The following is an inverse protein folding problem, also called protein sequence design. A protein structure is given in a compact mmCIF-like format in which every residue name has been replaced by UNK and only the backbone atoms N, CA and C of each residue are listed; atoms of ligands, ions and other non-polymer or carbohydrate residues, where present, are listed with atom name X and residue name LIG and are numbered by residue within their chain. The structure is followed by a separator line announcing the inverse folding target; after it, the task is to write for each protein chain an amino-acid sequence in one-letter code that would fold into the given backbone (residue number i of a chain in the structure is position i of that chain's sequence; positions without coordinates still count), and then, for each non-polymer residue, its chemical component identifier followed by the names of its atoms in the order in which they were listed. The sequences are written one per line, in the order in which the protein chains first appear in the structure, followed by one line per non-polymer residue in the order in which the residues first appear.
data_IF_774679988045
#
_entry.id   IF_774679988045
#
_cell.length_a   1.000
_cell.length_b   1.000
_cell.length_c   1.000
_cell.angle_alpha   90.00
_cell.angle_beta   90.00
_cell.angle_gamma   90.00
#
_symmetry.space_group_name_H-M   'P 1'
#
loop_
_entity.id
_entity.type
_entity.pdbx_description
1 polymer ?
#
# COMPACT_ATOMS: atom_id res chain seq x y z
N UNK A 1 -7.16 9.26 6.00
CA UNK A 1 -8.06 8.64 6.91
C UNK A 1 -7.37 8.19 8.08
N UNK A 2 -5.82 7.90 8.35
CA UNK A 2 -5.20 7.09 9.47
C UNK A 2 -4.93 7.96 10.68
N UNK A 3 -4.86 9.67 10.35
CA UNK A 3 -4.25 10.50 11.55
C UNK A 3 -5.03 10.13 12.82
N UNK A 4 -5.77 10.01 13.01
CA UNK A 4 -6.11 9.41 14.73
C UNK A 4 -5.58 8.35 15.22
N UNK A 5 -5.02 7.35 14.58
CA UNK A 5 -4.40 6.36 14.97
C UNK A 5 -2.61 6.04 14.57
N UNK A 6 -2.11 6.75 13.39
CA UNK A 6 -1.19 6.79 13.03
C UNK A 6 -0.14 7.36 14.26
N UNK A 7 -0.29 8.82 15.09
CA UNK A 7 0.60 9.02 16.23
C UNK A 7 0.37 7.83 17.21
N UNK A 8 -0.52 6.86 17.93
CA UNK A 8 -0.25 5.91 18.35
C UNK A 8 0.57 4.54 18.20
N UNK A 9 0.19 4.51 16.64
CA UNK A 9 0.58 3.24 15.95
C UNK A 9 2.60 3.46 15.94
N UNK A 10 2.93 5.04 15.88
CA UNK A 10 4.18 5.57 15.43
C UNK A 10 4.92 5.59 17.20
N UNK A 11 4.48 5.41 17.98
CA UNK A 11 5.32 4.85 19.22
C UNK A 11 5.88 3.60 19.25
N UNK A 12 5.40 2.41 18.69
CA UNK A 12 6.42 1.53 18.68
C UNK A 12 6.41 1.17 16.57
N UNK A 13 5.97 1.74 16.13
CA UNK A 13 6.11 1.51 14.94
C UNK A 13 7.14 2.34 14.12
N UNK A 14 7.52 2.34 12.91
CA UNK A 14 7.85 3.29 11.99
C UNK A 14 6.49 2.83 10.68
N UNK A 15 5.77 4.59 10.51
CA UNK A 15 4.46 4.47 10.48
C UNK A 15 4.87 4.53 8.47
N UNK A 16 4.45 4.39 7.70
CA UNK A 16 4.34 4.72 6.13
C UNK A 16 2.74 4.91 6.04
N UNK A 17 2.35 6.24 5.78
CA UNK A 17 0.50 6.54 5.45
C UNK A 17 1.08 6.73 4.14
N UNK A 18 1.07 6.16 2.81
CA UNK A 18 0.83 6.57 1.66
C UNK A 18 -0.40 7.13 0.64
N UNK A 19 -0.44 7.59 -0.16
CA UNK A 19 -1.50 8.06 -1.04
C UNK A 19 -1.07 7.15 -2.08
N UNK A 20 -1.85 6.36 -2.49
CA UNK A 20 -2.54 5.27 -3.78
C UNK A 20 -2.40 6.11 -4.96
N UNK A 21 -1.66 5.43 -6.15
CA UNK A 21 -1.62 6.13 -7.30
C UNK A 21 -3.04 6.68 -7.51
N UNK A 22 -3.52 7.41 -8.39
CA UNK A 22 -4.81 8.44 -8.12
C UNK A 22 -5.28 8.85 -7.06
N UNK A 23 -4.90 8.73 -6.53
CA UNK A 23 -5.83 9.37 -4.98
C UNK A 23 -4.18 9.94 -4.19
N UNK A 24 -5.43 11.60 -3.65
CA UNK A 24 -4.62 12.00 -2.89
C UNK A 24 -3.64 13.36 -3.61
N UNK A 25 -2.00 13.12 -2.93
CA UNK A 25 -1.05 13.58 -3.67
C UNK A 25 -0.49 12.76 -4.82
N UNK A 26 -0.56 11.68 -4.76
CA UNK A 26 -0.34 10.48 -5.59
C UNK A 26 -0.39 10.52 -6.76
N UNK A 27 1.00 10.20 -8.02
CA UNK A 27 1.12 10.35 -9.50
C UNK A 27 -0.33 9.76 -9.53
N UNK A 28 -1.01 10.67 -10.81
CA UNK A 28 -2.34 10.27 -11.46
C UNK A 28 -1.73 10.24 -12.83
N UNK A 29 -1.01 9.05 -13.38
CA UNK A 29 -1.06 8.53 -15.03
C UNK A 29 -2.11 8.64 -15.59
N UNK A 30 -2.43 8.96 -17.14
CA UNK A 30 -3.73 8.40 -18.11
C UNK A 30 -3.56 6.89 -17.69
N UNK A 31 -4.79 6.80 -17.98
CA UNK A 31 -5.66 5.35 -17.58
C UNK A 31 -4.51 4.82 -19.21
N UNK A 32 -4.39 3.53 -19.59
CA UNK A 32 -3.89 2.78 -20.46
C UNK A 32 -5.12 2.37 -21.28
N UNK A 33 -5.12 2.34 -22.94
CA UNK A 33 -6.68 1.70 -23.35
C UNK A 33 -7.40 0.50 -22.36
N UNK A 34 -6.73 -0.74 -22.10
CA UNK A 34 -6.76 -1.32 -21.13
C UNK A 34 -7.02 -1.36 -19.72
N UNK A 35 -6.89 -0.17 -18.92
CA UNK A 35 -6.62 0.61 -17.50
C UNK A 35 -5.62 -0.22 -16.74
N UNK A 36 -4.77 -1.28 -17.26
CA UNK A 36 -4.10 -1.77 -16.58
C UNK A 36 -3.24 -1.28 -15.51
N UNK A 37 -2.51 0.14 -15.73
CA UNK A 37 -2.10 0.68 -14.96
C UNK A 37 -2.61 0.88 -13.68
N UNK A 38 -3.85 0.83 -13.51
CA UNK A 38 -4.51 0.91 -12.12
C UNK A 38 -5.28 -0.47 -12.07
N UNK A 39 -4.86 -1.44 -12.34
CA UNK A 39 -4.90 -2.90 -11.37
C UNK A 39 -4.40 -2.66 -10.44
N UNK A 40 -5.23 -3.89 -9.32
CA UNK A 40 -4.92 -3.66 -7.83
C UNK A 40 -3.42 -4.14 -7.71
N UNK A 41 -2.83 -5.08 -8.95
CA UNK A 41 -1.35 -5.83 -8.80
C UNK A 41 -0.30 -4.48 -9.12
N UNK A 42 -0.68 -3.74 -10.40
CA UNK A 42 0.13 -2.40 -10.59
C UNK A 42 0.21 -1.66 -9.05
N UNK A 43 -1.30 -1.47 -8.30
CA UNK A 43 -1.35 -0.31 -7.72
C UNK A 43 0.16 -0.96 -6.21
N UNK A 44 -0.32 -3.00 -6.01
CA UNK A 44 0.50 -3.47 -5.32
C UNK A 44 2.00 -2.81 -5.43
N UNK A 45 2.26 -3.61 -6.59
CA UNK A 45 3.83 -2.69 -7.17
C UNK A 45 3.77 -1.86 -6.35
N UNK A 46 3.70 -0.77 -6.80
CA UNK A 46 4.09 0.74 -6.08
C UNK A 46 4.40 0.76 -4.86
N UNK A 47 3.66 -0.32 -3.97
CA UNK A 47 3.62 -0.18 -2.66
C UNK A 47 5.26 -0.89 -2.42
N UNK A 48 5.30 -2.21 -2.94
CA UNK A 48 6.58 -2.88 -2.76
C UNK A 48 7.84 -1.58 -3.17
N UNK A 49 7.81 -1.40 -4.37
CA UNK A 49 8.76 -0.30 -4.47
C UNK A 49 9.53 0.89 -4.29
N UNK A 50 8.39 1.78 -3.17
CA UNK A 50 8.29 2.12 -2.41
C UNK A 50 9.01 2.02 -0.98
N UNK A 51 8.76 0.88 -0.47
CA UNK A 51 9.30 0.43 0.27
C UNK A 51 10.49 -0.18 0.36
N UNK A 52 10.89 -0.93 -0.81
CA UNK A 52 11.91 -1.08 -1.14
C UNK A 52 13.29 0.42 -1.22
N UNK A 53 12.71 0.96 -1.92
CA UNK A 53 13.65 2.60 -1.95
C UNK A 53 13.73 2.68 -0.41
N UNK A 54 12.69 3.26 0.11
CA UNK A 54 12.87 3.42 2.24
C UNK A 54 13.84 2.03 2.33
N UNK A 55 14.10 1.27 2.10
CA UNK A 55 14.93 0.44 2.86
C UNK A 55 14.39 -0.53 3.94
N UNK A 56 12.90 -0.66 3.29
CA UNK A 56 12.19 -1.77 4.13
C UNK A 56 11.92 -2.96 3.44
N UNK A 57 12.32 -4.27 3.88
CA UNK A 57 12.50 -5.12 3.20
C UNK A 57 11.31 -6.03 3.48
N UNK A 58 10.58 -6.16 4.76
CA UNK A 58 10.04 -6.85 5.40
C UNK A 58 8.80 -5.94 6.23
N UNK A 59 7.75 -5.65 6.23
CA UNK A 59 6.49 -5.14 6.25
C UNK A 59 5.70 -5.83 6.80
N UNK A 60 4.55 -4.72 7.83
CA UNK A 60 3.50 -5.00 8.26
C UNK A 60 2.17 -4.27 7.67
N UNK A 61 1.01 -4.83 7.04
CA UNK A 61 0.40 -4.01 6.00
C UNK A 61 -1.19 -3.79 7.19
N UNK A 62 -1.63 -2.61 6.70
CA UNK A 62 -3.24 -2.13 6.75
C UNK A 62 -3.69 -1.67 5.88
N UNK A 63 -4.56 -2.39 5.64
CA UNK A 63 -5.59 -1.68 4.39
C UNK A 63 -6.92 -1.58 4.68
N UNK A 64 -7.54 -0.23 3.98
CA UNK A 64 -8.99 0.04 4.21
C UNK A 64 -9.65 -0.01 2.84
N UNK A 65 -10.48 -0.39 2.76
CA UNK A 65 -11.56 -0.14 1.09
C UNK A 65 -10.68 -0.62 0.03
N UNK A 66 -10.01 0.96 -0.69
CA UNK A 66 -9.81 0.56 -1.85
C UNK A 66 -7.97 -0.19 -1.72
N UNK A 67 -7.79 0.45 -0.65
CA UNK A 67 -6.32 -0.26 0.23
C UNK A 67 -6.53 -1.48 0.65
N UNK A 68 -7.38 -2.26 0.82
CA UNK A 68 -7.57 -3.52 1.68
C UNK A 68 -7.33 -4.09 -0.01
N UNK A 69 -8.10 -4.29 -0.82
CA UNK A 69 -8.16 -4.56 -2.04
C UNK A 69 -6.58 -5.04 -2.36
N UNK A 70 -6.00 -3.58 -2.25
CA UNK A 70 -4.78 -3.55 -3.30
C UNK A 70 -3.35 -4.27 -2.43
N UNK A 71 -3.60 -3.98 -0.86
CA UNK A 71 -2.82 -5.03 -0.09
C UNK A 71 -2.86 -6.43 0.10
N UNK A 72 -3.97 -6.66 -0.44
CA UNK A 72 -4.69 -8.34 -0.49
C UNK A 72 -4.01 -8.98 -1.50
N UNK A 73 -3.76 -8.34 -2.80
CA UNK A 73 -2.64 -8.62 -3.73
C UNK A 73 -1.78 -8.78 -3.57
N UNK A 74 -0.91 -7.65 -2.84
CA UNK A 74 0.44 -7.21 -2.53
C UNK A 74 1.00 -8.45 -1.57
N UNK A 75 0.09 -8.83 -0.58
CA UNK A 75 0.30 -10.18 0.37
C UNK A 75 0.46 -11.85 -0.76
N UNK A 76 -0.59 -11.53 -1.61
CA UNK A 76 -0.60 -12.64 -2.72
C UNK A 76 0.72 -13.04 -3.67
N UNK A 77 1.02 -11.49 -4.03
CA UNK A 77 2.32 -11.61 -5.31
C UNK A 77 3.49 -11.40 -4.23
N UNK A 78 3.60 -10.58 -3.66
CA UNK A 78 4.97 -10.96 -2.36
C UNK A 78 4.76 -11.14 -1.04
N UNK A 79 4.50 -12.38 -0.85
CA UNK A 79 4.21 -13.30 0.51
C UNK A 79 5.67 -12.88 1.31
N UNK A 80 6.33 -13.17 1.06
CA UNK A 80 7.75 -12.80 1.10
C UNK A 80 8.32 -11.29 2.32
N UNK A 81 7.52 -10.43 1.24
CA UNK A 81 7.21 -9.01 1.95
C UNK A 81 6.50 -8.70 3.45
N UNK A 82 5.80 -9.41 3.17
CA UNK A 82 4.55 -9.24 4.78
C UNK A 82 4.57 -10.11 5.66
N UNK A 83 4.83 -9.40 6.35
CA UNK A 83 4.96 -10.15 7.94
C UNK A 83 3.48 -10.56 8.83
N UNK A 84 2.76 -9.61 8.58
CA UNK A 84 1.25 -9.56 9.01
C UNK A 84 0.37 -8.47 8.09
N UNK A 85 -0.55 -9.03 7.74
CA UNK A 85 -1.56 -8.12 7.16
C UNK A 85 -2.84 -8.09 7.91
N UNK A 86 -3.90 -7.01 7.65
CA UNK A 86 -4.95 -6.24 8.54
C UNK A 86 -5.82 -5.70 7.51
N UNK A 87 -7.37 -6.04 7.01
CA UNK A 87 -8.19 -5.40 6.47
C UNK A 87 -8.96 -5.02 6.68
N UNK A 88 -9.50 -4.37 6.40
CA UNK A 88 -10.85 -3.33 7.29
C UNK A 88 -11.91 -2.73 5.34
N UNK A 89 -12.87 -3.03 5.23
CA UNK A 89 -13.74 -3.07 4.51
C UNK A 89 -14.45 -1.30 4.67
#
# INVERSE_FOLDING_TARGET
MWHKIAPRLAANFTVIATDLRRYGDGDKPLPLEDSSNYCKRVMALDQVLLMEKLGYQEFYLIGHDRGAQVFYHLALDFPEKVKKSFYSI
#
